data_IF_841471606853
#
_entry.id   IF_841471606853
#
_cell.length_a   1.000
_cell.length_b   1.000
_cell.length_c   1.000
_cell.angle_alpha   90.00
_cell.angle_beta   90.00
_cell.angle_gamma   90.00
#
_symmetry.space_group_name_H-M   'P 1'
#
loop_
_entity.id
_entity.type
_entity.pdbx_description
1 polymer ?
#
# COMPACT_ATOMS: atom_id res chain seq x y z
N UNK A 1 6.99 -12.79 -11.43
CA UNK A 1 7.56 -11.55 -10.60
C UNK A 1 6.67 -10.97 -9.24
N UNK A 2 6.34 -11.62 -8.40
CA UNK A 2 5.20 -11.02 -7.26
C UNK A 2 4.96 -9.99 -6.62
N UNK A 3 4.92 -9.12 -6.53
CA UNK A 3 4.53 -7.75 -6.17
C UNK A 3 5.10 -7.93 -4.92
N UNK A 4 5.71 -7.00 -4.08
CA UNK A 4 6.04 -6.83 -2.54
C UNK A 4 5.84 -5.31 -1.87
N UNK A 5 5.60 -5.27 -0.72
CA UNK A 5 5.02 -4.20 -0.24
C UNK A 5 6.44 -3.49 0.08
N UNK A 6 7.33 -4.06 0.24
CA UNK A 6 8.99 -2.76 0.29
C UNK A 6 8.84 -2.04 -1.40
N UNK A 7 8.84 -3.16 -1.87
CA UNK A 7 8.73 -2.56 -3.98
C UNK A 7 7.85 -1.64 -3.99
N UNK A 8 7.11 -1.67 -3.38
CA UNK A 8 5.76 -0.85 -3.56
C UNK A 8 6.03 0.32 -2.82
N UNK A 9 6.60 0.65 -1.57
CA UNK A 9 6.61 1.60 -0.51
C UNK A 9 8.37 2.18 -1.16
N UNK A 10 9.33 1.35 -1.94
CA UNK A 10 10.31 2.15 -2.92
C UNK A 10 10.03 2.83 -3.91
N UNK A 11 9.25 2.63 -4.91
CA UNK A 11 8.27 2.81 -6.00
C UNK A 11 7.50 4.10 -5.42
N UNK A 12 6.58 4.10 -4.60
CA UNK A 12 6.00 5.60 -4.33
C UNK A 12 7.13 6.29 -3.60
N UNK A 13 7.93 6.03 -2.63
CA UNK A 13 8.86 7.20 -2.34
C UNK A 13 9.46 7.82 -3.25
N UNK A 14 10.38 7.17 -4.48
CA UNK A 14 10.77 7.58 -5.47
C UNK A 14 10.36 8.61 -5.85
N UNK A 15 8.72 8.79 -6.40
CA UNK A 15 8.22 9.49 -7.18
C UNK A 15 7.25 10.40 -6.48
N UNK A 16 6.65 9.83 -4.93
CA UNK A 16 5.93 11.05 -4.26
C UNK A 16 6.85 11.42 -2.75
N UNK A 17 7.37 12.48 -3.04
CA UNK A 17 7.90 13.35 -1.95
C UNK A 17 7.05 14.31 -0.78
N UNK A 18 6.01 14.47 -0.86
CA UNK A 18 4.97 15.40 -0.22
C UNK A 18 5.08 14.27 1.06
N UNK A 19 5.13 14.85 2.41
CA UNK A 19 4.61 14.17 3.64
C UNK A 19 2.96 13.53 3.77
N UNK A 20 2.65 14.31 3.50
CA UNK A 20 0.92 14.29 3.98
C UNK A 20 0.60 13.02 2.69
N UNK A 21 0.86 13.33 1.46
CA UNK A 21 1.05 12.52 0.01
C UNK A 21 1.23 10.72 0.69
N UNK A 22 2.71 10.72 1.68
CA UNK A 22 3.11 9.67 1.98
C UNK A 22 2.46 8.86 2.71
N UNK A 23 1.90 9.82 4.14
CA UNK A 23 0.90 9.51 4.85
C UNK A 23 -0.20 9.20 4.74
N UNK A 24 -0.90 9.54 3.49
CA UNK A 24 -2.01 9.29 3.25
C UNK A 24 -2.01 7.71 2.51
N UNK A 25 -1.38 7.81 1.97
CA UNK A 25 -0.87 5.97 0.87
C UNK A 25 -0.49 5.15 2.19
N UNK A 26 -0.06 5.25 3.59
CA UNK A 26 0.35 4.44 4.54
C UNK A 26 -1.44 4.16 5.16
N UNK A 27 -1.71 5.20 5.56
CA UNK A 27 -3.14 5.20 6.07
C UNK A 27 -4.37 4.43 5.45
N UNK A 28 -3.98 4.64 3.93
CA UNK A 28 -4.68 3.49 3.01
C UNK A 28 -4.74 1.96 2.83
N UNK A 29 -3.19 1.90 2.88
CA UNK A 29 -2.70 0.67 3.15
C UNK A 29 -3.50 -0.01 4.78
N UNK A 30 -3.47 0.57 5.75
CA UNK A 30 -3.92 0.00 6.69
C UNK A 30 -4.85 -0.18 6.85
N UNK A 31 -6.35 0.76 6.09
CA UNK A 31 -7.27 0.34 5.96
C UNK A 31 -7.44 -0.63 4.85
N UNK A 32 -6.99 -0.62 3.89
CA UNK A 32 -6.32 -1.79 2.72
C UNK A 32 -6.74 -3.24 3.70
N UNK A 33 -5.64 -3.54 4.31
CA UNK A 33 -5.00 -4.35 4.85
C UNK A 33 -6.27 -5.01 6.09
N UNK A 34 -6.92 -4.36 6.84
CA UNK A 34 -8.42 -4.71 7.62
C UNK A 34 -9.22 -5.17 6.73
N UNK A 35 -9.62 -4.42 5.36
CA UNK A 35 -10.44 -5.07 4.59
C UNK A 35 -10.29 -6.48 3.91
N UNK A 36 -8.74 -6.49 3.44
CA UNK A 36 -8.14 -7.85 3.14
C UNK A 36 -8.33 -8.92 4.29
N UNK A 37 -7.98 -9.03 5.24
CA UNK A 37 -8.59 -9.85 6.59
C UNK A 37 -9.74 -10.21 6.57
N UNK A 38 -10.45 -9.17 6.73
CA UNK A 38 -12.61 -9.37 7.10
C UNK A 38 -12.66 -10.39 5.87
N UNK A 39 -12.14 -10.10 4.84
CA UNK A 39 -12.92 -10.81 3.61
C UNK A 39 -12.28 -12.25 3.21
N UNK A 40 -11.34 -12.21 3.79
CA UNK A 40 -10.43 -13.37 3.30
C UNK A 40 -9.62 -13.61 2.41
N UNK A 41 -9.07 -12.09 2.16
CA UNK A 41 -8.36 -12.34 0.85
C UNK A 41 -6.60 -11.54 1.23
N UNK A 42 -5.80 -11.78 0.02
CA UNK A 42 -4.15 -11.73 0.05
C UNK A 42 -4.24 -10.06 0.90
N UNK A 43 -3.63 -10.32 2.01
CA UNK A 43 -3.26 -8.74 2.51
C UNK A 43 -2.33 -8.49 2.07
N UNK A 44 -1.03 -9.02 1.88
CA UNK A 44 -0.01 -8.65 1.20
C UNK A 44 -0.18 -7.81 -0.05
N UNK A 45 -1.11 -8.66 -0.87
CA UNK A 45 -1.33 -8.22 -2.42
C UNK A 45 -2.23 -6.95 -2.02
N UNK A 46 -2.94 -6.92 -1.18
CA UNK A 46 -4.05 -5.94 -0.53
C UNK A 46 -2.94 -4.65 -0.34
N UNK A 47 -2.11 -4.58 0.55
CA UNK A 47 -0.79 -3.83 0.99
C UNK A 47 -0.61 -3.04 -0.10
N UNK A 48 0.35 -3.78 -0.85
CA UNK A 48 0.85 -2.95 -2.28
C UNK A 48 -0.32 -2.51 -3.50
N UNK A 49 -1.33 -3.06 -3.63
CA UNK A 49 -2.35 -2.21 -4.00
C UNK A 49 -2.56 -0.51 -3.64
N UNK A 50 -2.67 -0.59 -2.60
CA UNK A 50 -3.32 0.51 -1.55
C UNK A 50 -2.24 1.25 -1.54
N UNK A 51 -1.06 1.33 -1.27
CA UNK A 51 0.45 1.92 -1.42
C UNK A 51 0.37 2.51 -3.12
N UNK A 52 0.21 2.09 -3.76
CA UNK A 52 0.46 2.93 -5.02
C UNK A 52 -1.05 2.99 -5.93
N UNK A 53 -1.84 3.47 -5.00
CA UNK A 53 -3.70 3.36 -5.76
C UNK A 53 -3.47 4.74 -6.54
N UNK A 54 -2.59 5.56 -5.57
CA UNK A 54 -2.34 7.25 -6.63
C UNK A 54 -1.61 7.46 -7.70
#
# INVERSE_FOLDING_TARGET
MEPTRDRAWETLTRYTKSESLLRHALAVEASTAAYARKFGEDEELWRVAALLHD
#
